data_IF_671190552584
#
_entry.id   IF_671190552584
#
_cell.length_a   1.000
_cell.length_b   1.000
_cell.length_c   1.000
_cell.angle_alpha   90.00
_cell.angle_beta   90.00
_cell.angle_gamma   90.00
#
_symmetry.space_group_name_H-M   'P 1'
#
loop_
_entity.id
_entity.type
_entity.pdbx_description
1 polymer ?
#
# COMPACT_ATOMS: atom_id res chain seq x y z
N UNK A 1 33.36 -8.15 -27.94
CA UNK A 1 32.56 -7.38 -27.19
C UNK A 1 31.20 -7.08 -27.28
N UNK A 2 30.73 -7.38 -28.71
CA UNK A 2 29.15 -7.11 -28.94
C UNK A 2 28.13 -8.57 -28.38
N UNK A 3 28.74 -9.67 -28.80
CA UNK A 3 28.40 -10.98 -28.32
C UNK A 3 28.40 -11.34 -26.98
N UNK A 4 28.90 -10.74 -26.29
CA UNK A 4 28.73 -10.18 -24.26
C UNK A 4 27.67 -9.33 -23.65
N UNK A 5 27.34 -8.79 -24.52
CA UNK A 5 26.20 -7.61 -23.78
C UNK A 5 25.19 -7.64 -24.52
N UNK A 6 24.88 -9.04 -25.50
CA UNK A 6 23.61 -9.52 -26.04
C UNK A 6 23.53 -11.28 -25.45
N UNK A 7 24.32 -11.26 -24.54
CA UNK A 7 24.21 -12.56 -23.37
C UNK A 7 23.71 -12.07 -22.30
N UNK A 8 23.76 -11.18 -21.65
CA UNK A 8 23.59 -9.95 -20.57
C UNK A 8 22.65 -9.51 -20.73
N UNK A 9 21.71 -8.86 -22.23
CA UNK A 9 20.70 -8.52 -22.24
C UNK A 9 19.75 -9.68 -22.19
N UNK A 10 19.66 -10.97 -22.63
CA UNK A 10 18.66 -11.83 -23.05
C UNK A 10 18.92 -12.28 -21.43
N UNK A 11 19.81 -12.33 -20.58
CA UNK A 11 19.49 -12.83 -19.53
C UNK A 11 18.83 -11.43 -18.61
N UNK A 12 18.45 -10.66 -18.48
CA UNK A 12 18.17 -9.20 -17.99
C UNK A 12 16.81 -9.38 -18.50
N UNK A 13 16.52 -9.70 -19.86
CA UNK A 13 14.57 -9.89 -19.80
C UNK A 13 13.58 -10.32 -19.16
N UNK A 14 14.39 -11.80 -19.05
CA UNK A 14 13.44 -12.33 -18.01
C UNK A 14 12.88 -12.26 -16.71
N UNK A 15 14.73 -11.46 -15.97
CA UNK A 15 14.92 -11.19 -14.90
C UNK A 15 13.82 -9.53 -14.65
N UNK A 16 13.40 -8.83 -15.44
CA UNK A 16 12.59 -7.44 -15.49
C UNK A 16 11.60 -8.46 -15.91
N UNK A 17 10.73 -9.34 -16.46
CA UNK A 17 9.82 -10.19 -16.38
C UNK A 17 9.16 -10.46 -15.00
N UNK A 18 10.10 -11.12 -14.23
CA UNK A 18 10.23 -11.64 -12.73
C UNK A 18 9.95 -10.58 -11.91
N UNK A 19 10.44 -9.41 -12.13
CA UNK A 19 10.32 -7.94 -11.36
C UNK A 19 9.36 -7.53 -11.25
N UNK A 20 8.78 -7.29 -12.60
CA UNK A 20 6.85 -6.67 -12.92
C UNK A 20 5.64 -7.59 -12.61
N UNK A 21 6.21 -8.91 -12.64
CA UNK A 21 5.41 -9.82 -11.91
C UNK A 21 5.12 -9.69 -10.09
N UNK A 22 5.90 -9.58 -9.88
CA UNK A 22 6.13 -9.27 -8.13
C UNK A 22 5.48 -8.18 -7.98
N UNK A 23 6.49 -7.00 -8.54
CA UNK A 23 5.58 -5.76 -8.32
C UNK A 23 4.35 -5.40 -8.38
N UNK A 24 3.43 -6.06 -9.89
CA UNK A 24 2.12 -6.45 -10.10
C UNK A 24 1.29 -7.22 -8.55
N UNK A 25 1.59 -7.65 -8.22
CA UNK A 25 0.99 -8.36 -7.07
C UNK A 25 1.53 -7.76 -5.95
N UNK A 26 2.42 -6.78 -5.63
CA UNK A 26 2.81 -6.56 -4.34
C UNK A 26 1.50 -5.10 -4.61
N UNK A 27 1.62 -4.56 -5.68
CA UNK A 27 0.35 -3.39 -5.75
C UNK A 27 -0.72 -3.52 -5.15
N UNK A 28 -0.99 -5.18 -6.49
CA UNK A 28 -2.46 -5.67 -6.25
C UNK A 28 -2.92 -5.31 -4.53
N UNK A 29 -1.88 -6.58 -3.76
CA UNK A 29 -2.36 -6.21 -2.53
C UNK A 29 -2.62 -5.09 -1.69
N UNK A 30 -1.41 -4.32 -2.04
CA UNK A 30 -1.64 -2.85 -1.26
C UNK A 30 -2.96 -2.28 -1.56
N UNK A 31 -3.15 -2.27 -2.87
CA UNK A 31 -4.83 -1.98 -3.39
C UNK A 31 -5.57 -2.43 -2.89
N UNK A 32 -6.03 -3.68 -2.74
CA UNK A 32 -6.65 -4.14 -2.06
C UNK A 32 -6.77 -4.33 -0.54
N UNK A 33 -5.68 -4.24 0.07
CA UNK A 33 -5.77 -3.87 1.44
C UNK A 33 -6.02 -2.49 2.01
N UNK A 34 -5.39 -1.64 1.22
CA UNK A 34 -6.37 0.03 1.55
C UNK A 34 -7.63 -0.13 1.20
N UNK A 35 -8.10 -1.01 0.15
CA UNK A 35 -9.90 -1.18 0.09
C UNK A 35 -10.46 -0.95 1.72
N UNK A 36 -9.82 -2.18 1.99
CA UNK A 36 -10.51 -2.92 3.30
C UNK A 36 -10.33 -2.18 4.47
N UNK A 37 -8.71 -1.46 4.85
CA UNK A 37 -8.68 -0.52 5.96
C UNK A 37 -9.24 0.44 5.80
N UNK A 38 -9.56 1.58 4.49
CA UNK A 38 -10.59 2.44 4.09
C UNK A 38 -12.27 2.49 4.87
N UNK A 39 -12.48 1.25 4.02
CA UNK A 39 -13.85 0.92 4.46
C UNK A 39 -14.32 0.42 5.95
N UNK A 40 -13.01 0.36 6.53
CA UNK A 40 -12.95 -0.61 8.31
C UNK A 40 -12.91 1.08 8.92
N UNK A 41 -11.72 2.00 8.38
CA UNK A 41 -11.80 3.21 9.45
C UNK A 41 -13.48 3.68 8.80
N UNK A 42 -13.84 4.24 7.32
CA UNK A 42 -15.20 4.26 7.18
C UNK A 42 -15.84 4.44 8.34
N UNK A 43 -16.07 2.98 8.66
CA UNK A 43 -17.08 2.39 9.53
C UNK A 43 -17.13 2.53 11.21
N UNK A 44 -15.61 2.56 11.53
CA UNK A 44 -15.56 2.90 12.89
C UNK A 44 -15.71 4.56 12.94
N UNK A 45 -15.55 5.38 12.09
CA UNK A 45 -15.88 6.70 12.33
C UNK A 45 -17.25 7.23 12.20
N UNK A 46 -17.78 6.47 10.80
CA UNK A 46 -19.67 6.42 11.26
C UNK A 46 -19.92 6.05 12.42
N UNK A 47 -19.79 4.87 13.14
CA UNK A 47 -20.35 4.34 14.43
C UNK A 47 -19.60 5.20 15.55
N UNK A 48 -18.58 5.78 15.49
CA UNK A 48 -18.24 7.06 16.53
C UNK A 48 -19.07 8.08 16.69
N UNK A 49 -19.57 8.52 15.88
CA UNK A 49 -20.59 9.90 15.51
C UNK A 49 -22.14 9.36 15.72
N UNK A 50 -22.30 8.24 15.14
CA UNK A 50 -23.55 7.69 15.71
C UNK A 50 -23.86 7.45 17.19
N UNK A 51 -22.87 6.72 17.36
CA UNK A 51 -22.65 6.30 18.99
C UNK A 51 -22.31 7.54 19.96
N UNK A 52 -22.14 8.73 19.75
CA UNK A 52 -21.88 10.50 20.34
C UNK A 52 -23.40 10.91 19.97
N UNK A 53 -24.24 10.97 18.64
CA UNK A 53 -25.46 11.18 18.56
C UNK A 53 -26.70 10.41 19.11
N UNK A 54 -26.18 9.19 19.39
CA UNK A 54 -27.55 8.72 20.39
C UNK A 54 -26.81 8.90 22.18
N UNK A 55 -25.80 9.56 22.22
CA UNK A 55 -25.69 10.08 23.80
C UNK A 55 -25.26 8.89 24.34
N UNK A 56 -24.73 7.50 24.10
CA UNK A 56 -24.13 5.72 23.98
C UNK A 56 -22.87 6.53 24.77
N UNK A 57 -22.17 7.42 23.86
CA UNK A 57 -20.41 6.81 24.42
C UNK A 57 -20.02 8.62 24.72
N UNK A 58 -19.60 8.70 25.40
CA UNK A 58 -18.76 10.35 25.84
C UNK A 58 -18.01 10.73 25.03
N UNK A 59 -17.89 11.54 24.86
CA UNK A 59 -17.31 12.99 23.70
C UNK A 59 -16.05 12.33 23.94
N UNK A 60 -14.87 11.69 24.70
CA UNK A 60 -13.74 11.49 24.85
C UNK A 60 -13.81 10.07 23.97
N UNK A 61 -14.57 8.86 24.50
CA UNK A 61 -14.40 7.97 23.78
C UNK A 61 -14.62 8.00 22.48
N UNK A 62 -15.65 8.97 21.80
CA UNK A 62 -15.67 9.38 20.25
C UNK A 62 -14.49 9.34 19.88
N UNK A 63 -14.07 10.69 20.59
CA UNK A 63 -12.53 11.35 20.12
C UNK A 63 -11.69 9.92 19.73
N UNK A 64 -11.53 9.16 21.09
CA UNK A 64 -10.53 8.26 20.87
C UNK A 64 -11.18 7.19 19.89
N UNK A 65 -11.60 6.67 19.51
CA UNK A 65 -12.00 5.80 18.17
C UNK A 65 -12.01 6.52 16.91
N UNK A 66 -12.36 7.97 16.63
CA UNK A 66 -12.07 8.38 15.57
C UNK A 66 -10.34 8.72 15.47
N UNK A 67 -9.37 8.93 16.32
CA UNK A 67 -8.27 8.91 16.04
C UNK A 67 -7.60 7.49 15.94
N UNK A 68 -8.36 6.42 16.61
CA UNK A 68 -8.35 5.10 16.08
C UNK A 68 -8.34 4.60 14.33
N UNK A 69 -9.68 4.88 13.91
CA UNK A 69 -10.28 5.28 12.65
C UNK A 69 -8.98 5.68 11.45
N UNK A 70 -8.57 7.13 12.19
CA UNK A 70 -7.61 7.69 11.21
C UNK A 70 -6.36 6.96 11.33
N UNK A 71 -5.39 6.21 12.41
CA UNK A 71 -4.33 5.78 12.05
C UNK A 71 -4.52 4.46 11.41
N UNK A 72 -5.86 3.79 11.34
CA UNK A 72 -6.21 3.04 10.67
C UNK A 72 -6.17 3.23 9.01
N UNK A 73 -6.76 4.02 8.99
CA UNK A 73 -6.78 4.83 7.72
C UNK A 73 -5.43 5.27 6.94
N UNK A 74 -4.35 5.45 7.70
CA UNK A 74 -3.18 5.73 6.93
C UNK A 74 -2.10 4.28 7.34
N UNK A 75 -2.52 3.38 7.85
CA UNK A 75 -1.68 2.08 7.39
C UNK A 75 -1.84 1.90 5.97
N UNK A 76 -2.44 1.68 5.10
CA UNK A 76 -2.49 1.57 3.62
C UNK A 76 -1.77 2.13 2.97
N UNK A 77 -1.70 3.48 3.66
CA UNK A 77 -0.62 4.71 3.02
C UNK A 77 0.50 4.62 2.89
N UNK A 78 1.30 4.13 4.54
CA UNK A 78 2.58 3.52 4.59
C UNK A 78 2.97 2.20 3.40
N UNK A 79 1.79 1.54 3.87
CA UNK A 79 2.12 0.07 2.82
C UNK A 79 3.05 1.07 1.24
N UNK A 80 1.83 1.70 0.96
CA UNK A 80 1.83 1.87 -0.72
C UNK A 80 3.75 2.42 -1.32
N UNK A 81 4.34 2.83 0.73
CA UNK A 81 5.55 3.84 0.04
C UNK A 81 6.65 2.12 0.12
N UNK A 82 6.31 1.30 0.04
CA UNK A 82 7.02 -0.16 -0.07
C UNK A 82 6.88 -0.54 -1.80
N UNK A 83 5.85 0.06 -2.40
CA UNK A 83 5.58 -0.11 -3.90
C UNK A 83 6.42 0.82 -4.47
N UNK A 84 6.63 2.00 -4.30
CA UNK A 84 7.62 3.19 -4.60
C UNK A 84 9.15 2.86 -4.76
N UNK A 85 9.39 1.86 -3.16
CA UNK A 85 10.94 1.40 -2.98
C UNK A 85 11.07 0.45 -3.93
N UNK A 86 10.27 -0.54 -4.54
CA UNK A 86 10.24 -1.60 -5.43
C UNK A 86 10.35 -0.97 -6.26
N UNK A 87 10.07 0.17 -6.83
CA UNK A 87 10.04 0.78 -8.01
C UNK A 87 11.01 1.14 -8.41
N UNK A 88 11.75 2.02 -7.47
CA UNK A 88 13.08 2.52 -6.95
C UNK A 88 14.35 1.36 -7.27
N UNK A 89 14.35 0.05 -7.24
CA UNK A 89 15.00 -1.08 -7.28
C UNK A 89 14.77 -1.00 -8.87
N UNK A 90 13.80 -1.34 -9.26
CA UNK A 90 13.44 -1.63 -10.69
C UNK A 90 14.23 -0.61 -11.28
N UNK A 91 14.30 0.65 -11.48
CA UNK A 91 15.03 2.12 -11.99
C UNK A 91 16.16 1.77 -11.88
N UNK A 92 17.28 1.62 -10.82
CA UNK A 92 18.37 1.42 -10.46
C UNK A 92 19.01 0.35 -11.27
N UNK A 93 18.27 -1.33 -11.14
CA UNK A 93 18.54 -2.44 -11.91
C UNK A 93 18.24 -1.90 -14.03
N UNK A 94 17.58 -1.14 -14.12
CA UNK A 94 17.24 -0.70 -15.66
C UNK A 94 18.34 0.19 -15.95
N UNK A 95 19.34 0.68 -15.17
CA UNK A 95 20.69 1.22 -15.25
C UNK A 95 21.10 1.89 -16.71
N UNK A 96 20.42 3.43 -16.64
CA UNK A 96 20.92 4.40 -17.57
C UNK A 96 21.88 5.35 -16.79
#
# INVERSE_FOLDING_TARGET
>A
MVIMRIIIRVLLLPVRMCLTIIQLVVMFITWLSAIIFHVLSGIICITAILGYGFGQETGTETIRMLVIGFVLYTLPVLSGWTVVWLETIKIILKGD
#
